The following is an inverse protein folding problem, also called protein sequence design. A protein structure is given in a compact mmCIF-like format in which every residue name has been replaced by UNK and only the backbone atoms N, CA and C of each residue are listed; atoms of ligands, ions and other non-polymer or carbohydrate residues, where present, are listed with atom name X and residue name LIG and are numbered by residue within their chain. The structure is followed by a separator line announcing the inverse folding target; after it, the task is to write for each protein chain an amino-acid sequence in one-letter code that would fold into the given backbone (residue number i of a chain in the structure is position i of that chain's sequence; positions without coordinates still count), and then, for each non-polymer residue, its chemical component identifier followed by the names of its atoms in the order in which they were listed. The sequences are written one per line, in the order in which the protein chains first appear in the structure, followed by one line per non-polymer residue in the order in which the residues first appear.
data_IF_489385612592
#
_entry.id   IF_489385612592
#
_cell.length_a   1.000
_cell.length_b   1.000
_cell.length_c   1.000
_cell.angle_alpha   90.00
_cell.angle_beta   90.00
_cell.angle_gamma   90.00
#
_symmetry.space_group_name_H-M   'P 1'
#
loop_
_entity.id
_entity.type
_entity.pdbx_description
1 polymer ?
#
# COMPACT_ATOMS: atom_id res chain seq x y z
N UNK A 1 -13.79 -7.96 -21.30
CA UNK A 1 -14.26 -7.90 -20.33
C UNK A 1 -12.71 -6.66 -19.39
N UNK A 2 -11.26 -7.72 -19.15
CA UNK A 2 -10.58 -7.06 -18.40
C UNK A 2 -9.26 -6.15 -19.46
N UNK A 3 -9.57 -6.34 -20.61
CA UNK A 3 -8.90 -5.26 -21.61
C UNK A 3 -9.45 -4.42 -21.88
N UNK A 4 -10.76 -3.78 -21.93
CA UNK A 4 -11.62 -2.70 -21.71
C UNK A 4 -11.61 -1.55 -20.52
N UNK A 5 -11.02 -2.86 -19.01
CA UNK A 5 -10.85 -1.94 -18.02
C UNK A 5 -8.93 -1.61 -17.68
N UNK A 6 -7.95 -2.66 -18.45
CA UNK A 6 -6.70 -1.84 -18.86
C UNK A 6 -6.98 -0.83 -19.83
N UNK A 7 -6.87 -1.27 -21.05
CA UNK A 7 -6.87 -0.11 -21.48
C UNK A 7 -7.21 1.21 -21.25
N UNK A 8 -8.76 1.31 -20.47
CA UNK A 8 -9.43 2.51 -20.15
C UNK A 8 -8.36 3.47 -18.74
N UNK A 9 -7.78 2.69 -17.47
CA UNK A 9 -6.93 2.74 -17.08
C UNK A 9 -5.35 3.69 -16.99
N UNK A 10 -4.99 3.09 -18.58
CA UNK A 10 -4.10 3.53 -18.79
C UNK A 10 -4.77 4.75 -20.04
N UNK A 11 -5.51 5.05 -19.85
CA UNK A 11 -5.71 6.71 -20.74
C UNK A 11 -4.91 7.78 -20.05
N UNK A 12 -4.63 8.69 -20.44
CA UNK A 12 -3.91 10.10 -19.87
C UNK A 12 -5.86 11.05 -18.97
N UNK A 13 -6.57 10.62 -19.12
CA UNK A 13 -7.99 10.58 -18.42
C UNK A 13 -8.63 9.41 -18.70
N UNK A 14 -8.73 8.49 -17.78
CA UNK A 14 -9.45 7.68 -17.36
C UNK A 14 -10.84 7.97 -17.31
N UNK A 15 -12.29 7.37 -17.34
CA UNK A 15 -13.22 7.21 -16.88
C UNK A 15 -13.69 6.76 -16.01
N UNK A 16 -13.01 5.46 -15.91
CA UNK A 16 -13.28 4.36 -14.73
C UNK A 16 -12.41 4.58 -13.51
N UNK A 17 -13.36 4.74 -12.45
CA UNK A 17 -13.10 5.09 -11.57
C UNK A 17 -12.51 4.69 -10.06
N UNK A 18 -13.03 3.79 -9.80
CA UNK A 18 -12.89 1.85 -9.20
C UNK A 18 -12.87 0.65 -9.92
N UNK A 19 -11.61 0.38 -9.42
CA UNK A 19 -11.79 -1.25 -9.75
C UNK A 19 -11.82 -2.13 -8.81
N UNK A 20 -12.60 -3.22 -8.48
CA UNK A 20 -12.26 -4.36 -7.78
C UNK A 20 -11.62 -5.12 -8.58
N UNK A 21 -10.47 -5.34 -7.47
CA UNK A 21 -9.50 -6.72 -8.17
C UNK A 21 -8.75 -7.65 -7.18
N UNK A 22 -8.12 -8.11 -7.46
CA UNK A 22 -7.38 -9.15 -6.65
C UNK A 22 -6.09 -8.99 -7.57
N UNK A 23 -4.84 -9.63 -7.18
CA UNK A 23 -3.84 -10.40 -7.14
C UNK A 23 -3.52 -10.34 -9.03
N UNK A 24 -4.67 -10.80 -9.41
CA UNK A 24 -4.43 -11.42 -10.55
C UNK A 24 -4.60 -10.23 -11.90
N UNK A 25 -5.12 -8.94 -11.53
CA UNK A 25 -5.45 -8.12 -12.41
C UNK A 25 -3.81 -7.45 -12.47
N UNK A 26 -2.77 -7.47 -11.56
CA UNK A 26 -1.89 -6.87 -11.73
C UNK A 26 -0.84 -6.72 -12.34
N UNK A 27 -0.80 -8.30 -12.69
CA UNK A 27 0.76 -8.17 -14.06
C UNK A 27 0.24 -7.78 -14.87
N UNK A 28 1.36 -6.73 -15.62
CA UNK A 28 2.03 -5.90 -16.76
C UNK A 28 1.09 -5.02 -16.94
N UNK A 29 0.00 -4.30 -15.58
CA UNK A 29 -0.40 -3.14 -15.59
C UNK A 29 0.05 -2.13 -15.53
N UNK A 30 0.21 -1.14 -16.50
CA UNK A 30 1.00 0.37 -16.04
C UNK A 30 -0.04 1.05 -16.12
N UNK A 31 -0.62 1.80 -15.03
CA UNK A 31 -1.86 2.89 -14.93
C UNK A 31 -1.64 4.35 -14.09
N UNK A 32 -0.56 4.76 -14.56
CA UNK A 32 -0.02 5.97 -13.79
C UNK A 32 -0.69 6.83 -13.52
N UNK A 33 -2.04 6.45 -13.39
CA UNK A 33 -3.40 7.70 -12.89
C UNK A 33 -3.74 7.09 -11.55
N UNK A 34 -3.30 6.13 -11.36
CA UNK A 34 -3.93 5.74 -9.94
C UNK A 34 -3.27 6.48 -8.71
N UNK A 35 -4.16 6.93 -7.86
CA UNK A 35 -3.68 7.87 -6.71
C UNK A 35 -3.73 7.15 -5.37
N UNK A 36 -5.08 5.67 -5.67
CA UNK A 36 -5.23 5.22 -3.96
C UNK A 36 -5.28 3.75 -4.46
N UNK A 37 -4.47 2.88 -3.61
CA UNK A 37 -4.99 1.50 -3.43
C UNK A 37 -5.18 1.16 -2.13
N UNK A 38 -6.04 0.35 -2.25
CA UNK A 38 -7.00 0.04 -0.81
C UNK A 38 -7.30 -1.16 -0.81
N UNK A 39 -6.96 -1.98 0.49
CA UNK A 39 -6.37 -3.14 0.67
C UNK A 39 -7.69 -3.57 1.52
N UNK A 40 -8.48 -4.57 1.16
CA UNK A 40 -9.90 -4.40 2.39
C UNK A 40 -8.87 -6.40 3.11
N UNK A 41 -8.19 -6.35 2.72
CA UNK A 41 -7.44 -7.42 4.10
C UNK A 41 -6.39 -7.07 3.57
N UNK A 42 -5.42 -7.36 4.39
CA UNK A 42 -3.57 -7.71 4.09
C UNK A 42 -2.86 -8.95 3.01
N UNK A 43 -2.17 -8.88 2.12
CA UNK A 43 -1.54 -9.42 1.47
C UNK A 43 -0.78 -10.60 2.48
N UNK A 44 -0.29 -11.34 2.16
CA UNK A 44 0.35 -12.52 2.78
C UNK A 44 1.50 -12.37 3.39
N UNK A 45 2.06 -11.03 2.62
CA UNK A 45 3.86 -10.48 3.13
C UNK A 45 4.10 -9.14 2.82
N UNK A 46 4.82 -8.93 3.03
CA UNK A 46 5.32 -7.23 3.13
C UNK A 46 5.77 -6.44 1.60
N UNK A 47 6.48 -7.93 0.92
CA UNK A 47 7.29 -7.65 -0.41
C UNK A 47 5.49 -7.66 -1.65
N UNK A 48 4.54 -8.42 -1.19
CA UNK A 48 3.54 -8.55 -1.95
C UNK A 48 2.79 -7.16 -1.69
N UNK A 49 2.67 -6.36 -0.49
CA UNK A 49 1.92 -4.93 -0.20
C UNK A 49 2.90 -4.01 -0.67
N UNK A 50 4.12 -4.10 -0.88
CA UNK A 50 4.89 -3.38 -1.64
C UNK A 50 4.35 -3.30 -3.03
N UNK A 51 4.62 -4.26 -3.80
CA UNK A 51 4.27 -4.47 -5.14
C UNK A 51 2.92 -4.10 -5.86
N UNK A 52 1.85 -4.26 -4.69
CA UNK A 52 0.68 -3.54 -4.72
C UNK A 52 0.58 -2.44 -4.43
N UNK A 53 1.21 -1.81 -3.52
CA UNK A 53 0.71 -0.34 -3.35
C UNK A 53 1.81 0.79 -4.53
N UNK A 54 2.72 -0.02 -4.60
CA UNK A 54 3.55 0.94 -5.90
C UNK A 54 3.14 1.27 -7.15
N UNK A 55 1.50 0.41 -7.13
CA UNK A 55 1.12 0.61 -8.34
C UNK A 55 0.57 2.67 -8.43
N UNK A 56 0.24 2.89 -7.58
CA UNK A 56 -0.22 4.71 -6.95
C UNK A 56 0.82 5.26 -7.10
N UNK A 57 0.53 6.66 -7.73
CA UNK A 57 1.67 7.90 -7.63
C UNK A 57 2.97 7.39 -8.65
N UNK A 58 2.82 6.59 -9.57
CA UNK A 58 3.62 6.52 -10.52
C UNK A 58 4.03 7.66 -11.45
N UNK A 59 3.28 9.35 -11.51
CA UNK A 59 3.70 10.49 -11.64
C UNK A 59 4.52 11.22 -10.86
N UNK A 60 4.36 10.94 -9.42
CA UNK A 60 4.87 11.50 -8.68
C UNK A 60 4.07 12.54 -7.83
N UNK A 61 2.48 12.50 -8.18
CA UNK A 61 1.43 12.75 -7.53
C UNK A 61 1.34 12.55 -5.92
N UNK A 62 1.03 13.09 -5.19
CA UNK A 62 0.32 12.69 -3.67
C UNK A 62 -0.60 11.38 -3.63
N UNK A 63 -0.26 10.16 -2.80
CA UNK A 63 -0.76 8.93 -3.24
C UNK A 63 -1.36 8.09 -2.11
N UNK A 64 -2.16 7.15 -1.93
CA UNK A 64 -2.59 7.27 -0.59
C UNK A 64 -2.61 5.23 -0.80
N UNK A 65 -2.09 4.87 0.31
CA UNK A 65 -2.41 2.84 0.05
C UNK A 65 -2.79 2.98 1.86
N UNK A 66 -4.02 2.15 1.04
CA UNK A 66 -4.79 2.18 2.72
C UNK A 66 -4.92 0.71 2.75
N UNK A 67 -4.77 0.06 4.30
CA UNK A 67 -4.85 -1.43 4.40
C UNK A 67 -5.87 -1.20 5.70
N UNK A 68 -6.78 -2.52 5.37
CA UNK A 68 -7.92 -2.58 6.34
C UNK A 68 -7.61 -4.01 6.82
N UNK A 69 -7.59 -4.16 7.75
CA UNK A 69 -7.62 -5.72 8.47
C UNK A 69 -8.40 -5.50 9.95
N UNK A 70 -8.39 -7.03 10.36
CA UNK A 70 -9.00 -7.60 11.88
C UNK A 70 -8.21 -8.34 12.38
N UNK A 71 -8.36 -9.07 13.32
CA UNK A 71 -7.58 -9.82 13.96
C UNK A 71 -6.94 -11.08 13.40
N UNK A 72 -8.66 -11.49 12.80
CA UNK A 72 -9.02 -12.76 12.00
C UNK A 72 -7.86 -12.44 10.90
N UNK A 73 -7.76 -11.61 10.16
CA UNK A 73 -7.20 -11.19 8.76
C UNK A 73 -5.43 -11.43 9.03
N UNK A 74 -5.33 -10.69 10.56
CA UNK A 74 -4.02 -11.15 10.91
C UNK A 74 -3.26 -12.36 11.67
N UNK A 75 -4.38 -13.05 11.85
CA UNK A 75 -3.74 -14.14 12.31
C UNK A 75 -2.98 -15.70 11.73
N UNK A 76 -2.27 -15.63 12.40
CA UNK A 76 -1.09 -16.79 12.15
C UNK A 76 -1.77 -18.10 11.62
N UNK A 77 -2.87 -18.33 11.90
CA UNK A 77 -3.63 -19.80 11.10
C UNK A 77 -3.74 -19.38 9.92
N UNK A 78 -3.59 -18.42 9.30
CA UNK A 78 -4.20 -17.52 8.02
C UNK A 78 -3.11 -18.49 7.19
N UNK A 79 -3.45 -19.20 6.29
CA UNK A 79 -2.44 -20.10 5.40
C UNK A 79 -1.49 -18.81 4.87
N UNK A 80 -0.36 -19.10 4.16
CA UNK A 80 1.00 -18.35 3.59
C UNK A 80 1.02 -16.80 4.71
N UNK A 81 0.49 -16.35 5.50
CA UNK A 81 0.37 -15.01 6.10
C UNK A 81 2.28 -15.17 6.87
N UNK A 82 2.68 -13.98 6.01
CA UNK A 82 4.15 -14.13 6.99
C UNK A 82 4.42 -13.33 8.45
N UNK A 83 5.20 -13.33 9.40
CA UNK A 83 4.95 -12.50 10.67
C UNK A 83 5.26 -11.18 10.40
N UNK A 84 5.69 -11.04 8.91
CA UNK A 84 6.16 -9.05 8.73
C UNK A 84 5.02 -8.55 8.69
N UNK A 85 4.41 -8.82 7.79
CA UNK A 85 2.91 -8.43 7.51
C UNK A 85 2.04 -8.09 8.78
N UNK A 86 1.68 -9.49 9.40
CA UNK A 86 1.68 -9.34 10.68
C UNK A 86 1.66 -7.99 11.89
N UNK A 87 3.45 -7.87 12.00
CA UNK A 87 4.12 -7.25 12.75
C UNK A 87 3.40 -6.00 12.31
N UNK A 88 3.55 -5.79 11.02
CA UNK A 88 3.80 -4.15 10.27
C UNK A 88 2.71 -3.90 10.57
N UNK A 89 1.38 -4.45 10.35
CA UNK A 89 -0.09 -4.21 10.93
C UNK A 89 -0.39 -3.84 12.27
N UNK A 90 0.75 -4.34 13.16
CA UNK A 90 0.39 -4.27 14.35
C UNK A 90 0.83 -3.27 15.12
N UNK A 91 1.86 -2.81 14.21
CA UNK A 91 2.64 -1.88 14.72
C UNK A 91 1.69 -0.14 15.02
N UNK A 92 1.67 0.40 16.20
CA UNK A 92 1.14 1.39 15.84
C UNK A 92 1.86 3.10 16.45
N UNK A 93 3.04 2.38 16.57
CA UNK A 93 4.13 3.32 17.50
C UNK A 93 5.24 4.14 15.96
N UNK A 94 5.99 3.00 15.22
CA UNK A 94 6.69 3.66 14.25
C UNK A 94 6.03 3.70 12.89
N UNK A 95 6.95 4.63 12.48
CA UNK A 95 6.53 5.41 10.83
C UNK A 95 6.59 3.90 10.64
N UNK A 96 5.23 3.86 9.39
CA UNK A 96 5.07 2.45 8.43
C UNK A 96 6.11 2.44 7.38
N UNK A 97 6.64 4.03 6.77
CA UNK A 97 7.48 3.96 6.08
C UNK A 97 8.95 3.69 6.57
N UNK A 98 9.53 3.74 7.54
CA UNK A 98 10.28 3.13 8.33
C UNK A 98 10.40 1.38 8.40
N UNK A 99 9.47 1.26 8.51
CA UNK A 99 9.12 -0.19 8.80
C UNK A 99 9.21 -0.70 7.47
N UNK A 100 8.65 -0.72 6.17
CA UNK A 100 8.78 -0.83 5.05
C UNK A 100 10.08 -0.76 4.44
N UNK A 101 11.09 0.48 4.74
CA UNK A 101 12.60 0.56 4.09
C UNK A 101 13.38 -0.54 5.16
N UNK A 102 13.56 -0.62 6.16
CA UNK A 102 13.84 -1.75 6.84
C UNK A 102 14.04 -2.99 6.72
N UNK A 103 12.67 -3.92 6.29
CA UNK A 103 11.76 -4.75 5.69
C UNK A 103 12.70 -5.17 4.46
N UNK A 104 13.28 -3.94 3.88
CA UNK A 104 14.34 -4.36 2.78
C UNK A 104 15.37 -4.10 2.57
N UNK A 105 16.10 -3.95 3.92
CA UNK A 105 17.57 -3.91 4.68
C UNK A 105 17.80 -3.08 4.13
N UNK A 106 16.79 -1.17 3.97
CA UNK A 106 17.63 0.05 3.55
C UNK A 106 17.48 0.52 5.71
N UNK A 107 18.57 1.40 5.96
CA UNK A 107 18.23 2.13 7.24
C UNK A 107 17.62 3.10 7.63
N UNK A 108 17.28 3.91 6.42
CA UNK A 108 16.78 5.29 6.56
C UNK A 108 16.04 5.75 5.10
N UNK A 109 15.07 6.32 5.79
CA UNK A 109 13.95 6.91 4.75
C UNK A 109 14.12 8.15 4.26
N UNK A 110 14.29 8.57 2.55
CA UNK A 110 14.37 9.71 2.28
C UNK A 110 13.22 10.36 1.90
N UNK A 111 12.81 11.44 2.41
CA UNK A 111 11.71 12.18 2.02
C UNK A 111 11.93 13.86 0.94
N UNK A 112 10.68 13.78 0.09
CA UNK A 112 11.01 15.44 -0.43
C UNK A 112 10.39 16.08 0.19
N UNK A 113 9.99 16.04 1.62
CA UNK A 113 9.20 17.33 1.90
C UNK A 113 8.93 16.56 3.56
N UNK A 114 8.50 17.41 4.31
CA UNK A 114 8.01 16.83 6.15
C UNK A 114 7.89 15.10 5.93
N UNK A 115 8.58 15.09 6.93
CA UNK A 115 8.25 13.51 7.52
C UNK A 115 7.01 13.48 8.59
N UNK A 116 6.78 14.32 9.20
CA UNK A 116 5.33 14.45 10.49
C UNK A 116 4.07 14.67 9.39
N UNK A 117 3.98 14.16 8.35
CA UNK A 117 3.02 13.36 8.35
C UNK A 117 2.67 12.32 7.06
N UNK A 118 3.79 11.44 6.64
CA UNK A 118 3.93 10.54 5.84
C UNK A 118 3.11 9.11 6.12
N UNK A 119 2.70 8.77 7.08
CA UNK A 119 1.91 7.62 7.57
C UNK A 119 0.77 7.83 8.71
N UNK A 120 0.33 6.56 9.06
CA UNK A 120 -0.95 7.40 9.97
C UNK A 120 -0.34 7.68 11.44
N UNK A 121 0.63 6.70 11.62
CA UNK A 121 1.39 6.30 13.04
C UNK A 121 2.26 7.69 13.09
N UNK A 122 3.14 8.34 12.67
CA UNK A 122 3.36 9.81 12.26
C UNK A 122 2.14 10.77 12.88
N UNK A 123 1.03 10.41 11.70
CA UNK A 123 -0.11 11.63 12.28
C UNK A 123 -0.30 11.83 13.27
N UNK A 124 -0.58 10.16 13.88
CA UNK A 124 -1.00 10.21 15.38
C UNK A 124 -0.35 10.53 16.61
N UNK A 125 1.17 10.32 16.06
CA UNK A 125 2.33 10.68 17.09
C UNK A 125 1.71 13.05 17.69
N UNK A 126 1.77 13.05 16.44
CA UNK A 126 1.53 14.42 17.17
C UNK A 126 0.02 14.74 17.61
N UNK A 127 -0.95 14.05 17.84
CA UNK A 127 -1.99 14.23 18.58
C UNK A 127 -1.54 14.03 20.30
N UNK A 128 -0.95 13.36 20.29
CA UNK A 128 -0.62 12.96 21.85
C UNK A 128 0.61 14.20 22.37
N UNK A 129 0.80 14.55 22.25
CA UNK A 129 1.49 15.79 22.44
C UNK A 129 1.02 17.16 22.85
#
# INVERSE_FOLDING_TARGET
MKSFIVSDLCKKKPTIRLVLATVALGMGLDAPSISRVIHCRPPTSLEAYMQEIGRAGRRGQSSEAILYYNNNDISKARKGISDSIIQYCQDDVNCLRLLLVKHFGFSETQYSGNPNGCCSNCKNAHLNK
#
